data_IF_107107249291
#
_entry.id   IF_107107249291
#
_cell.length_a   1.000
_cell.length_b   1.000
_cell.length_c   1.000
_cell.angle_alpha   90.00
_cell.angle_beta   90.00
_cell.angle_gamma   90.00
#
_symmetry.space_group_name_H-M   'P 1'
#
loop_
_entity.id
_entity.type
_entity.pdbx_description
1 polymer ?
#
# COMPACT_ATOMS: atom_id res chain seq x y z
N UNK A 1 17.87 -4.64 29.63
CA UNK A 1 17.02 -5.22 29.02
C UNK A 1 16.17 -3.95 28.01
N UNK A 2 16.54 -3.60 27.37
CA UNK A 2 15.52 -2.82 26.34
C UNK A 2 14.13 -3.58 25.61
N UNK A 3 13.49 -2.74 26.12
CA UNK A 3 11.99 -3.46 26.35
C UNK A 3 11.88 -3.46 24.59
N UNK A 4 12.14 -4.19 23.59
CA UNK A 4 11.31 -4.28 22.27
C UNK A 4 9.88 -3.53 21.96
N UNK A 5 10.09 -2.59 21.49
CA UNK A 5 8.18 -2.27 21.67
C UNK A 5 7.67 -2.40 20.25
N UNK A 6 6.46 -3.42 20.96
CA UNK A 6 5.68 -4.16 19.78
C UNK A 6 5.16 -2.98 18.72
N UNK A 7 5.31 -3.79 17.50
CA UNK A 7 5.12 -2.46 16.64
C UNK A 7 4.07 -3.53 15.33
N UNK A 8 2.98 -2.87 15.56
CA UNK A 8 1.32 -3.69 14.02
C UNK A 8 1.82 -3.07 13.05
N UNK A 9 2.14 -3.90 11.86
CA UNK A 9 1.75 -3.59 10.68
C UNK A 9 0.85 -4.37 10.04
N UNK A 10 0.20 -3.58 9.13
CA UNK A 10 -1.59 -4.35 8.17
C UNK A 10 -1.08 -4.66 6.79
N UNK A 11 -0.79 -5.46 6.71
CA UNK A 11 -0.47 -6.00 5.26
C UNK A 11 -1.66 -6.26 4.45
N UNK A 12 -1.56 -5.69 2.91
CA UNK A 12 -2.65 -5.19 2.27
C UNK A 12 -2.62 -6.11 0.37
N UNK A 13 -2.45 -6.95 0.44
CA UNK A 13 -1.59 -7.89 -0.61
C UNK A 13 -2.24 -7.15 -1.59
N UNK A 14 -3.98 -7.32 -1.49
CA UNK A 14 -4.48 -6.55 -2.75
C UNK A 14 -4.38 -7.13 -3.80
N UNK A 15 -4.28 -6.92 -5.46
CA UNK A 15 -5.17 -7.79 -6.96
C UNK A 15 -3.84 -8.42 -7.53
N UNK A 16 -3.81 -8.92 -8.16
CA UNK A 16 -2.52 -9.55 -9.23
C UNK A 16 -1.69 -9.90 -8.51
N UNK A 17 -0.13 -9.05 -8.83
CA UNK A 17 1.09 -9.61 -8.20
C UNK A 17 1.20 -9.51 -7.28
N UNK A 18 0.07 -8.32 -6.29
CA UNK A 18 0.39 -8.14 -4.87
C UNK A 18 0.48 -9.09 -3.99
N UNK A 19 -0.17 -10.34 -3.73
CA UNK A 19 -0.13 -11.61 -2.69
C UNK A 19 1.30 -12.09 -2.77
N UNK A 20 2.01 -12.17 -4.02
CA UNK A 20 3.27 -12.35 -4.75
C UNK A 20 4.49 -11.71 -3.52
N UNK A 21 4.04 -10.23 -3.94
CA UNK A 21 5.27 -9.31 -3.18
C UNK A 21 4.78 -9.36 -1.90
N UNK A 22 3.89 -9.45 -0.97
CA UNK A 22 3.50 -9.28 0.16
C UNK A 22 3.74 -10.67 0.65
N UNK A 23 3.94 -11.79 0.32
CA UNK A 23 5.04 -12.91 0.79
C UNK A 23 6.35 -12.69 1.08
N UNK A 24 6.97 -12.08 -0.02
CA UNK A 24 8.10 -12.08 -0.49
C UNK A 24 8.69 -10.95 1.41
N UNK A 25 7.36 -9.89 1.38
CA UNK A 25 7.32 -8.81 2.45
C UNK A 25 7.87 -9.56 4.08
N UNK A 26 6.47 -10.69 3.85
CA UNK A 26 6.52 -11.50 5.06
C UNK A 26 7.80 -11.97 5.43
N UNK A 27 8.34 -12.71 4.67
CA UNK A 27 9.87 -13.65 5.48
C UNK A 27 10.89 -12.05 5.65
N UNK A 28 10.84 -11.15 5.04
CA UNK A 28 11.61 -10.14 5.60
C UNK A 28 11.43 -9.74 6.68
N UNK A 29 10.00 -9.44 6.95
CA UNK A 29 9.61 -8.91 8.57
C UNK A 29 9.98 -10.18 9.52
N UNK A 30 9.73 -11.80 9.23
CA UNK A 30 9.49 -12.60 10.15
C UNK A 30 11.43 -12.88 10.02
N UNK A 31 12.30 -12.54 9.22
CA UNK A 31 13.59 -12.53 9.65
C UNK A 31 14.48 -11.26 10.60
N UNK A 32 14.03 -10.56 10.27
CA UNK A 32 14.15 -9.25 11.38
C UNK A 32 13.75 -9.82 12.76
N UNK A 33 12.11 -10.64 12.75
CA UNK A 33 12.07 -10.69 14.06
C UNK A 33 12.75 -11.67 14.88
N UNK A 34 13.47 -12.91 14.31
CA UNK A 34 14.02 -13.83 14.31
C UNK A 34 15.71 -13.59 14.74
N UNK A 35 15.90 -12.84 14.02
CA UNK A 35 17.46 -12.26 13.88
C UNK A 35 17.79 -11.14 14.60
N UNK A 36 17.15 -10.10 14.54
CA UNK A 36 17.05 -8.57 14.84
C UNK A 36 16.58 -8.23 16.21
N UNK A 37 15.67 -9.77 16.86
CA UNK A 37 14.83 -9.30 18.03
C UNK A 37 14.12 -8.06 18.06
N UNK A 38 13.50 -7.82 16.70
CA UNK A 38 12.30 -7.17 16.57
C UNK A 38 10.97 -7.48 17.02
N UNK A 39 9.84 -7.25 17.25
CA UNK A 39 8.62 -7.69 17.89
C UNK A 39 7.42 -6.39 16.82
N UNK A 40 7.77 -7.71 15.69
CA UNK A 40 6.67 -6.63 14.76
C UNK A 40 5.19 -7.81 14.88
N UNK A 41 4.14 -7.25 14.73
CA UNK A 41 3.33 -8.40 14.73
C UNK A 41 2.43 -7.15 13.43
N UNK A 42 2.30 -8.84 12.38
CA UNK A 42 1.85 -8.89 11.37
C UNK A 42 -0.06 -9.39 11.18
N UNK A 43 -1.14 -7.99 11.08
CA UNK A 43 -2.23 -8.49 10.17
C UNK A 43 -2.21 -7.92 8.87
N UNK A 44 -3.30 -9.13 8.47
CA UNK A 44 -3.48 -8.83 7.41
C UNK A 44 -4.94 -9.06 6.60
N UNK A 45 -5.46 -8.23 6.04
CA UNK A 45 -6.79 -7.47 5.69
C UNK A 45 -6.51 -7.45 3.55
N UNK A 46 -8.11 -7.72 2.88
CA UNK A 46 -8.41 -7.49 1.59
C UNK A 46 -8.69 -6.32 0.87
N UNK A 47 -7.77 -5.53 0.11
CA UNK A 47 -8.12 -4.47 -0.34
C UNK A 47 -7.97 -4.27 -1.94
N UNK A 48 -8.49 -3.55 -2.88
CA UNK A 48 -9.04 -3.11 -4.02
C UNK A 48 -10.20 -4.19 -4.46
N UNK A 49 -9.74 -5.11 -5.72
CA UNK A 49 -10.64 -5.69 -6.48
C UNK A 49 -10.72 -6.69 -5.70
N UNK A 50 -10.02 -7.87 -4.81
CA UNK A 50 -10.36 -8.63 -4.63
C UNK A 50 -11.53 -8.52 -3.54
N UNK A 51 -11.42 -7.39 -2.42
CA UNK A 51 -12.29 -6.59 -1.23
C UNK A 51 -13.85 -6.66 -2.51
N UNK A 52 -13.69 -5.81 -3.30
CA UNK A 52 -14.87 -5.72 -3.71
C UNK A 52 -15.46 -6.66 -4.30
N UNK A 53 -14.81 -7.75 -4.90
CA UNK A 53 -15.34 -9.38 -5.28
C UNK A 53 -16.08 -10.21 -4.30
N UNK A 54 -15.46 -9.91 -3.06
CA UNK A 54 -16.12 -10.54 -1.21
C UNK A 54 -16.91 -9.75 -1.00
N UNK A 55 -17.21 -7.94 -0.85
CA UNK A 55 -17.79 -7.18 0.04
C UNK A 55 -18.25 -5.99 -0.59
N UNK A 56 -18.03 -6.06 -2.40
CA UNK A 56 -18.94 -5.24 -2.87
C UNK A 56 -18.10 -3.70 -2.56
N UNK A 57 -17.37 -3.09 -2.04
CA UNK A 57 -16.35 -2.15 -1.83
C UNK A 57 -14.99 -2.51 -1.94
N UNK A 58 -14.11 -1.84 -2.31
CA UNK A 58 -12.82 -1.84 -2.52
C UNK A 58 -11.91 -1.54 -1.67
N UNK A 59 -12.55 -1.03 0.01
CA UNK A 59 -11.93 -0.87 1.12
C UNK A 59 -13.17 -1.17 2.07
N UNK A 60 -13.36 -2.23 2.78
CA UNK A 60 -13.82 -2.50 4.21
C UNK A 60 -14.14 -1.46 5.75
N UNK A 61 -14.92 -0.75 6.21
CA UNK A 61 -14.30 0.04 7.54
C UNK A 61 -13.80 -0.47 8.74
N UNK A 62 -13.90 -2.07 8.63
CA UNK A 62 -13.15 -2.85 9.12
C UNK A 62 -11.22 -2.96 9.07
N UNK A 63 -11.17 -3.34 7.65
CA UNK A 63 -10.09 -2.85 7.43
C UNK A 63 -9.82 -1.45 7.29
N UNK A 64 -10.23 -0.50 7.45
CA UNK A 64 -10.22 0.48 7.41
C UNK A 64 -9.93 1.23 9.26
N UNK A 65 -10.54 0.43 10.03
CA UNK A 65 -10.08 1.17 11.20
C UNK A 65 -8.53 -0.15 11.46
N UNK A 66 -8.61 -1.33 11.23
CA UNK A 66 -7.15 -1.92 10.96
C UNK A 66 -6.20 -0.89 10.86
N UNK A 67 -5.85 -0.25 9.35
CA UNK A 67 -5.10 1.11 8.78
C UNK A 67 -4.55 1.63 10.01
N UNK A 68 -5.94 2.29 10.54
CA UNK A 68 -5.88 3.68 11.72
C UNK A 68 -4.98 2.75 12.82
N UNK A 69 -5.10 1.43 13.34
CA UNK A 69 -4.84 1.15 14.26
C UNK A 69 -3.20 0.77 14.19
N UNK A 70 -2.85 0.43 13.21
CA UNK A 70 -1.40 0.01 12.45
C UNK A 70 -0.26 1.22 12.47
N UNK A 71 0.84 0.90 12.80
CA UNK A 71 1.95 2.03 12.67
C UNK A 71 2.33 1.82 11.90
N UNK A 72 2.23 0.93 10.68
CA UNK A 72 2.74 0.72 9.38
C UNK A 72 1.74 -0.27 7.99
N UNK A 73 1.25 0.72 7.13
CA UNK A 73 0.50 0.04 6.57
C UNK A 73 1.17 -0.25 4.55
N UNK A 74 1.43 -1.51 4.68
CA UNK A 74 1.88 -1.91 3.48
C UNK A 74 0.93 -2.47 2.57
N UNK A 75 0.61 -1.85 1.41
CA UNK A 75 0.14 -2.24 -0.09
C UNK A 75 0.61 -2.71 -0.84
N UNK A 76 0.24 -3.90 -1.18
CA UNK A 76 0.95 -4.48 -2.87
C UNK A 76 0.92 -4.36 -3.71
N UNK A 77 -0.74 -4.36 -4.93
CA UNK A 77 -1.07 -3.57 -5.79
C UNK A 77 -2.19 -3.94 -5.95
N UNK A 78 -2.86 -2.82 -6.30
CA UNK A 78 -4.13 -2.86 -6.41
C UNK A 78 -4.95 -2.92 -8.06
N UNK A 79 -6.21 -3.15 -8.65
CA UNK A 79 -6.69 -3.05 -9.73
C UNK A 79 -5.91 -4.04 -10.65
N UNK A 80 -6.73 -3.96 -11.85
CA UNK A 80 -6.29 -4.74 -13.00
C UNK A 80 -7.44 -4.90 -13.92
N UNK A 81 -7.57 -5.37 -14.90
CA UNK A 81 -8.51 -5.26 -16.41
C UNK A 81 -9.59 -5.76 -15.81
N UNK A 82 -9.97 -6.69 -14.98
CA UNK A 82 -11.40 -7.44 -14.35
C UNK A 82 -11.80 -6.25 -14.15
N UNK A 83 -11.57 -5.03 -13.63
CA UNK A 83 -12.51 -3.92 -12.80
C UNK A 83 -12.55 -2.67 -13.34
N UNK A 84 -11.94 -2.70 -14.68
CA UNK A 84 -11.76 -1.56 -15.77
C UNK A 84 -13.25 -0.49 -15.98
N UNK A 85 -14.26 -1.67 -16.23
CA UNK A 85 -15.66 -1.15 -16.51
C UNK A 85 -16.68 -0.91 -15.28
N UNK A 86 -16.07 -1.25 -14.29
CA UNK A 86 -17.22 -0.96 -13.26
C UNK A 86 -16.98 0.55 -12.85
N UNK A 87 -18.40 0.87 -12.05
CA UNK A 87 -18.49 2.39 -11.34
C UNK A 87 -17.12 2.89 -10.78
N UNK A 88 -16.66 4.10 -11.14
CA UNK A 88 -15.83 4.72 -10.63
C UNK A 88 -15.45 5.28 -9.02
N UNK A 89 -16.58 5.00 -8.87
CA UNK A 89 -16.58 5.27 -6.72
C UNK A 89 -16.11 3.75 -6.45
N UNK A 90 -16.32 2.72 -7.30
CA UNK A 90 -16.04 1.55 -6.79
C UNK A 90 -14.97 0.99 -6.99
N UNK A 91 -13.75 1.47 -7.92
CA UNK A 91 -12.73 1.12 -8.60
C UNK A 91 -11.49 0.69 -7.46
N UNK A 92 -11.04 -0.20 -7.74
CA UNK A 92 -10.18 -0.65 -6.73
C UNK A 92 -8.88 0.13 -6.12
N UNK A 93 -8.62 1.11 -6.97
CA UNK A 93 -7.78 2.34 -6.79
C UNK A 93 -7.60 3.46 -5.80
N UNK A 94 -9.51 3.68 -5.62
CA UNK A 94 -10.14 4.33 -4.68
C UNK A 94 -9.92 3.89 -3.31
N UNK A 95 -9.45 2.53 -3.16
CA UNK A 95 -9.34 1.75 -1.30
C UNK A 95 -7.81 2.99 -1.11
N UNK A 96 -6.57 2.95 -2.01
CA UNK A 96 -5.62 3.58 -1.81
C UNK A 96 -5.42 5.25 -1.50
N UNK A 97 -6.65 5.88 -2.67
CA UNK A 97 -6.97 7.25 -2.41
C UNK A 97 -7.73 7.50 -1.10
N UNK A 98 -8.63 6.86 -0.36
CA UNK A 98 -9.42 7.01 0.77
C UNK A 98 -8.22 6.27 1.83
N UNK A 99 -7.85 5.64 1.73
CA UNK A 99 -6.48 5.55 3.20
C UNK A 99 -5.68 6.81 3.06
N UNK A 100 -5.40 7.18 1.99
CA UNK A 100 -4.26 8.52 2.13
C UNK A 100 -4.96 9.63 2.61
N UNK A 101 -5.75 10.27 2.11
CA UNK A 101 -6.95 10.83 2.93
C UNK A 101 -6.59 10.90 4.30
N UNK A 102 -7.60 9.93 4.50
CA UNK A 102 -7.83 9.83 6.12
C UNK A 102 -6.56 9.54 7.06
N UNK A 103 -5.82 8.63 7.33
CA UNK A 103 -4.08 8.58 7.34
C UNK A 103 -3.70 10.12 7.51
N UNK A 104 -4.22 10.60 6.59
CA UNK A 104 -3.81 12.19 6.49
C UNK A 104 -2.25 12.21 5.81
N UNK A 105 -1.74 11.31 4.69
CA UNK A 105 -0.55 11.20 4.48
C UNK A 105 -0.21 12.26 3.69
N UNK A 106 0.72 13.49 4.15
CA UNK A 106 1.46 14.19 3.68
C UNK A 106 2.39 14.60 2.70
N UNK A 107 3.16 13.80 2.82
CA UNK A 107 4.47 12.95 1.50
C UNK A 107 3.98 11.41 0.66
N UNK A 108 4.65 11.89 -0.53
CA UNK A 108 4.70 11.00 -1.17
C UNK A 108 6.31 11.13 -1.79
N UNK A 109 6.70 9.91 -0.58
CA UNK A 109 8.38 9.79 -0.96
C UNK A 109 8.62 8.66 -2.35
N UNK A 110 8.94 8.37 -3.59
CA UNK A 110 9.25 7.85 -4.44
C UNK A 110 10.81 7.55 -4.88
N UNK A 111 11.44 6.72 -3.52
CA UNK A 111 13.42 6.30 -3.99
C UNK A 111 13.53 5.82 -5.58
N UNK A 112 13.65 6.58 -5.79
CA UNK A 112 14.20 5.97 -7.44
C UNK A 112 15.82 6.36 -7.65
N UNK A 113 16.89 5.06 -8.37
CA UNK A 113 17.82 5.07 -9.01
C UNK A 113 17.93 6.20 -9.80
N UNK A 114 17.14 7.19 -10.26
CA UNK A 114 16.78 8.05 -11.59
C UNK A 114 17.89 8.76 -12.25
N UNK A 115 19.10 9.36 -11.14
CA UNK A 115 19.87 10.27 -11.40
C UNK A 115 20.69 9.52 -12.39
N UNK A 116 20.56 7.79 -12.61
CA UNK A 116 21.17 7.43 -13.44
C UNK A 116 20.31 7.19 -15.58
N UNK A 117 19.31 7.36 -14.83
CA UNK A 117 18.53 6.98 -16.20
C UNK A 117 17.10 7.68 -15.94
N UNK A 118 16.95 9.07 -16.33
CA UNK A 118 15.39 9.73 -15.93
C UNK A 118 14.66 9.14 -16.95
N UNK A 119 13.27 8.72 -16.24
CA UNK A 119 12.37 8.42 -17.10
C UNK A 119 11.54 9.20 -18.33
N UNK A 120 10.83 9.18 -19.57
CA UNK A 120 10.35 9.81 -20.22
C UNK A 120 9.16 10.48 -19.21
N UNK A 121 8.48 10.08 -18.29
CA UNK A 121 7.66 10.94 -17.84
C UNK A 121 8.20 12.24 -16.65
N UNK A 122 9.39 12.07 -16.12
CA UNK A 122 10.08 12.84 -15.48
C UNK A 122 10.72 13.93 -16.56
N UNK A 123 10.78 13.74 -17.84
CA UNK A 123 11.43 14.93 -18.72
C UNK A 123 9.75 15.61 -18.86
N UNK A 124 8.80 14.60 -19.08
CA UNK A 124 7.17 15.84 -19.23
C UNK A 124 7.27 16.93 -17.99
N UNK A 125 7.34 16.25 -17.01
CA UNK A 125 6.84 16.98 -15.68
C UNK A 125 8.16 18.26 -15.70
N UNK A 126 9.40 18.31 -16.42
CA UNK A 126 10.40 19.04 -16.63
C UNK A 126 9.89 20.28 -18.18
N UNK A 127 9.34 20.26 -18.70
CA UNK A 127 9.01 21.16 -19.42
C UNK A 127 7.33 21.72 -19.32
N UNK A 128 6.55 21.48 -18.37
CA UNK A 128 5.43 21.88 -18.08
C UNK A 128 5.96 23.61 -17.61
N UNK A 129 5.43 24.67 -18.82
CA UNK A 129 5.87 26.39 -18.50
C UNK A 129 5.03 26.28 -17.05
N UNK A 130 6.24 27.22 -16.27
CA UNK A 130 5.40 27.90 -14.74
C UNK A 130 4.58 28.70 -15.58
N UNK A 131 3.52 28.32 -15.99
CA UNK A 131 2.18 29.55 -15.92
C UNK A 131 2.34 30.82 -15.06
N UNK A 132 2.87 31.65 -15.49
CA UNK A 132 2.98 32.71 -14.60
C UNK A 132 1.32 33.51 -14.79
#
# INVERSE_FOLDING_TARGET
MIKVRKRKILLLPGDGIGPEVINEVKKIINWFNDKKSLDFEIDEALVGGCSYDKHGTPITDEVFYKALESEVVMLGAVGGPKWDDIEFSKKPERALLKLRKELKLFANLRPCLLYTSPSPRDKRQARMPSSA
#
